data_IF_801107845950
#
_entry.id   IF_801107845950
#
_cell.length_a   1.000
_cell.length_b   1.000
_cell.length_c   1.000
_cell.angle_alpha   90.00
_cell.angle_beta   90.00
_cell.angle_gamma   90.00
#
_symmetry.space_group_name_H-M   'P 1'
#
loop_
_entity.id
_entity.type
_entity.pdbx_description
1 polymer ?
#
# COMPACT_ATOMS: atom_id res chain seq x y z
N UNK A 1 -8.43 1.48 34.75
CA UNK A 1 -7.92 1.52 33.42
C UNK A 1 -7.09 2.96 34.32
N UNK A 2 -6.03 2.82 33.58
CA UNK A 2 -4.57 4.09 33.79
C UNK A 2 -4.64 4.73 32.58
N UNK A 3 -5.11 6.51 32.96
CA UNK A 3 -5.31 7.21 31.92
C UNK A 3 -3.80 8.01 31.44
N UNK A 4 -3.55 7.62 29.93
CA UNK A 4 -2.23 8.11 29.05
C UNK A 4 -1.64 9.73 30.15
N UNK A 5 -0.63 9.92 30.33
CA UNK A 5 -0.16 11.42 30.72
C UNK A 5 -0.35 11.56 29.66
N UNK A 6 -0.13 13.66 30.14
CA UNK A 6 -0.47 14.39 28.95
C UNK A 6 0.94 14.23 27.97
N UNK A 7 2.08 13.97 28.61
CA UNK A 7 2.97 14.39 27.18
C UNK A 7 3.02 13.03 26.75
N UNK A 8 2.29 11.95 26.58
CA UNK A 8 2.21 10.96 25.59
C UNK A 8 1.24 10.87 24.55
N UNK A 9 -0.22 11.77 25.00
CA UNK A 9 -0.92 11.99 24.11
C UNK A 9 -0.44 13.40 23.48
N UNK A 10 0.46 14.43 23.32
CA UNK A 10 1.28 15.20 22.71
C UNK A 10 2.12 14.40 21.75
N UNK A 11 2.78 13.46 22.67
CA UNK A 11 3.46 12.74 21.26
C UNK A 11 3.19 11.85 20.32
N UNK A 12 2.28 10.91 20.81
CA UNK A 12 0.97 10.22 19.76
C UNK A 12 0.42 11.13 18.59
N UNK A 13 0.14 12.22 19.07
CA UNK A 13 -0.50 13.46 18.30
C UNK A 13 0.87 13.86 17.37
N UNK A 14 1.96 14.02 17.51
CA UNK A 14 2.79 14.14 16.44
C UNK A 14 3.55 13.26 16.17
N UNK A 15 3.37 12.09 16.69
CA UNK A 15 3.56 10.52 15.29
C UNK A 15 2.87 10.38 14.74
N UNK A 16 1.23 10.79 14.52
CA UNK A 16 0.11 10.66 13.90
C UNK A 16 0.60 11.27 12.78
N UNK A 17 0.38 12.85 13.26
CA UNK A 17 1.23 13.93 12.05
C UNK A 17 2.16 13.74 11.25
N UNK A 18 3.23 13.39 11.94
CA UNK A 18 4.59 13.38 10.89
C UNK A 18 4.75 12.03 10.24
N UNK A 19 3.66 11.13 10.82
CA UNK A 19 3.05 10.16 9.71
C UNK A 19 2.20 10.28 8.13
N UNK A 20 1.50 11.05 8.69
CA UNK A 20 0.81 11.44 8.07
C UNK A 20 0.86 12.64 6.42
N UNK A 21 2.10 13.47 6.95
CA UNK A 21 3.17 14.41 6.14
C UNK A 21 3.75 13.54 5.64
N UNK A 22 4.60 12.55 5.86
CA UNK A 22 5.59 11.27 5.16
C UNK A 22 4.92 10.37 4.25
N UNK A 23 4.01 9.51 4.36
CA UNK A 23 3.42 8.78 3.40
C UNK A 23 2.05 9.52 2.88
N UNK A 24 2.10 9.98 1.78
CA UNK A 24 0.70 10.74 1.36
C UNK A 24 -0.49 9.36 1.41
N UNK A 25 -1.58 10.17 0.89
CA UNK A 25 -2.54 9.04 0.35
C UNK A 25 -2.32 8.78 -1.16
N UNK A 26 -2.41 7.45 -1.35
CA UNK A 26 -2.49 7.07 -2.82
C UNK A 26 -3.79 6.72 -3.45
N UNK A 27 -3.86 7.27 -4.81
CA UNK A 27 -5.28 7.12 -5.49
C UNK A 27 -5.06 6.16 -6.65
N UNK A 28 -6.71 5.82 -6.86
CA UNK A 28 -6.66 4.51 -7.44
C UNK A 28 -6.52 4.70 -9.00
N UNK A 29 -5.40 3.83 -9.28
CA UNK A 29 -4.91 3.82 -10.91
C UNK A 29 -3.38 4.17 -10.71
N UNK A 30 -3.10 4.74 -9.44
CA UNK A 30 -1.46 4.76 -9.28
C UNK A 30 -0.63 4.05 -9.47
N UNK A 31 0.71 3.92 -9.74
CA UNK A 31 1.47 2.87 -10.43
C UNK A 31 2.47 3.14 -8.36
N UNK A 32 2.92 1.81 -7.94
CA UNK A 32 3.07 1.53 -7.31
C UNK A 32 5.00 0.60 -6.60
N UNK A 33 5.04 0.77 -6.03
CA UNK A 33 6.30 -0.55 -5.50
C UNK A 33 5.82 -1.16 -4.40
N UNK A 34 5.90 -1.90 -4.41
CA UNK A 34 5.52 -3.30 -3.23
C UNK A 34 6.52 -3.92 -2.96
N UNK A 35 7.12 -3.64 -1.48
CA UNK A 35 8.44 -4.59 -1.08
C UNK A 35 8.47 -6.11 -1.03
N UNK A 36 9.09 -6.68 -1.57
CA UNK A 36 9.03 -8.24 -1.36
C UNK A 36 9.76 -8.51 0.27
N UNK A 37 8.76 -9.43 0.79
CA UNK A 37 9.26 -9.93 2.04
C UNK A 37 10.65 -10.71 1.70
N UNK A 38 11.81 -10.81 2.52
CA UNK A 38 12.90 -11.73 2.35
C UNK A 38 12.57 -12.84 2.24
N UNK A 39 11.67 -13.73 3.25
CA UNK A 39 11.34 -14.96 3.09
C UNK A 39 10.49 -15.59 1.42
N UNK A 40 9.87 -14.75 1.28
CA UNK A 40 9.45 -14.80 0.10
C UNK A 40 9.92 -14.38 -1.41
N UNK A 41 11.16 -14.35 -1.56
CA UNK A 41 12.41 -13.31 -2.77
C UNK A 41 13.49 -14.70 -2.44
N UNK A 42 13.41 -15.21 -3.80
CA UNK A 42 14.85 -15.95 -4.24
C UNK A 42 16.51 -15.10 -4.11
N UNK A 43 17.37 -15.52 -3.99
CA UNK A 43 18.49 -14.36 -3.78
C UNK A 43 19.14 -13.43 -4.83
N UNK A 44 18.07 -14.10 -6.10
CA UNK A 44 18.49 -13.02 -7.75
C UNK A 44 16.74 -12.45 -7.66
N UNK A 45 16.06 -12.56 -6.73
CA UNK A 45 14.67 -11.27 -7.70
C UNK A 45 14.61 -10.05 -7.26
N UNK A 46 14.28 -9.51 -7.40
CA UNK A 46 14.28 -7.99 -7.15
C UNK A 46 13.07 -7.87 -6.01
N UNK A 47 13.86 -6.64 -5.17
CA UNK A 47 13.28 -6.20 -4.01
C UNK A 47 11.95 -5.66 -3.73
N UNK A 48 11.43 -5.28 -5.12
CA UNK A 48 10.35 -4.90 -4.96
C UNK A 48 9.24 -5.12 -6.57
N UNK A 49 8.29 -5.35 -6.33
CA UNK A 49 7.13 -5.45 -7.56
C UNK A 49 6.81 -4.06 -7.90
N UNK A 50 6.44 -4.00 -8.93
CA UNK A 50 5.64 -2.88 -9.60
C UNK A 50 4.08 -3.32 -9.40
N UNK A 51 3.42 -2.23 -8.85
CA UNK A 51 1.76 -2.92 -9.00
C UNK A 51 1.05 -1.55 -9.19
N UNK A 52 -0.53 -1.50 -9.77
CA UNK A 52 -1.20 -0.79 -9.66
C UNK A 52 -2.15 -0.50 -8.70
N UNK A 53 -2.85 0.08 -7.88
CA UNK A 53 -3.96 0.65 -6.76
C UNK A 53 -5.15 0.39 -7.54
N UNK A 54 -5.57 -0.74 -7.01
CA UNK A 54 -7.07 -1.12 -7.87
C UNK A 54 -8.42 -0.83 -7.02
N UNK A 55 -8.35 -0.41 -5.83
CA UNK A 55 -9.27 0.00 -4.88
C UNK A 55 -8.81 0.28 -3.56
N UNK A 56 -9.21 1.09 -2.88
CA UNK A 56 -9.57 1.91 -1.34
C UNK A 56 -10.29 1.21 -0.44
N UNK A 57 -9.91 0.73 0.87
CA UNK A 57 -10.87 0.42 1.73
C UNK A 57 -10.33 0.89 2.86
N UNK A 58 -10.94 2.22 2.98
CA UNK A 58 -10.95 2.95 4.46
C UNK A 58 -9.04 3.46 3.87
N UNK A 59 -7.84 3.03 5.09
CA UNK A 59 -6.66 3.11 5.20
C UNK A 59 -5.90 2.15 4.43
N UNK A 60 -6.59 1.15 3.67
CA UNK A 60 -5.65 -0.23 2.98
C UNK A 60 -6.42 -0.21 1.29
N UNK A 61 -5.01 -0.54 0.67
CA UNK A 61 -5.09 -0.26 -0.71
C UNK A 61 -5.16 -1.63 -1.02
N UNK A 62 -5.82 -2.23 -2.33
CA UNK A 62 -5.41 -3.24 -3.01
C UNK A 62 -4.50 -3.11 -4.33
N UNK A 63 -3.39 -3.65 -4.52
CA UNK A 63 -2.62 -3.68 -5.48
C UNK A 63 -2.78 -4.88 -6.35
N UNK A 64 -2.92 -4.57 -7.57
CA UNK A 64 -2.96 -5.44 -8.52
C UNK A 64 -1.86 -4.83 -9.42
N UNK A 65 -1.00 -6.19 -9.98
CA UNK A 65 0.48 -6.48 -11.19
C UNK A 65 -0.52 -6.82 -12.67
N UNK A 66 0.22 -6.81 -14.02
CA UNK A 66 -0.16 -7.35 -14.96
C UNK A 66 -0.12 -9.15 -14.57
N UNK A 67 0.04 -9.68 -13.34
CA UNK A 67 0.14 -11.03 -13.29
C UNK A 67 -1.31 -11.75 -12.57
N UNK A 68 -1.95 -10.93 -11.80
CA UNK A 68 -2.66 -10.88 -10.38
C UNK A 68 -2.75 -10.14 -9.51
N UNK A 69 -3.63 -10.58 -8.75
CA UNK A 69 -3.79 -8.89 -7.79
C UNK A 69 -3.18 -9.95 -6.38
N UNK A 70 -2.82 -8.94 -5.68
CA UNK A 70 -2.33 -9.41 -4.47
C UNK A 70 -3.43 -9.47 -3.43
N UNK A 71 -4.06 -11.21 -2.81
CA UNK A 71 -4.91 -11.43 -2.00
C UNK A 71 -5.02 -10.48 -0.73
N UNK A 72 -3.64 -10.00 0.12
CA UNK A 72 -3.65 -9.24 1.04
C UNK A 72 -3.39 -7.84 0.83
N UNK A 73 -4.36 -6.88 1.94
CA UNK A 73 -4.37 -5.63 1.82
C UNK A 73 -3.24 -4.79 2.33
N UNK A 74 -2.67 -3.29 1.55
CA UNK A 74 -1.23 -3.10 2.11
C UNK A 74 -2.08 -2.00 2.80
N UNK A 75 -1.41 -1.28 3.64
CA UNK A 75 -1.33 0.04 4.43
C UNK A 75 -0.11 0.98 4.02
N UNK A 76 -0.98 2.42 4.08
CA UNK A 76 -0.46 3.13 3.48
C UNK A 76 1.17 3.19 3.36
N UNK A 77 1.98 3.15 4.67
CA UNK A 77 3.23 3.02 4.60
C UNK A 77 3.86 1.70 3.83
N UNK A 78 3.16 1.21 3.36
CA UNK A 78 4.24 -0.17 2.70
C UNK A 78 4.29 0.08 1.22
N UNK A 79 3.52 0.23 0.48
CA UNK A 79 3.40 0.40 -1.16
C UNK A 79 4.15 2.32 -1.53
N UNK A 80 5.12 2.23 -2.39
CA UNK A 80 5.58 3.78 -2.17
C UNK A 80 5.42 3.85 -3.91
N UNK A 81 4.84 5.02 -3.69
CA UNK A 81 4.50 5.49 -5.48
C UNK A 81 5.63 5.60 -6.42
N UNK A 82 5.19 5.42 -7.75
CA UNK A 82 6.33 5.40 -8.62
C UNK A 82 5.82 6.21 -10.08
N UNK A 83 6.15 6.49 -10.78
CA UNK A 83 5.97 6.67 -11.99
C UNK A 83 6.56 5.81 -13.27
N UNK A 84 5.70 4.78 -13.94
CA UNK A 84 5.96 3.52 -14.64
C UNK A 84 5.34 3.16 -15.33
N UNK A 85 4.38 3.02 -15.18
CA UNK A 85 3.34 2.04 -15.87
C UNK A 85 1.92 3.05 -16.48
N UNK A 86 1.53 2.27 -17.26
CA UNK A 86 0.36 2.84 -18.38
C UNK A 86 -0.72 2.09 -18.08
N UNK A 87 -2.30 2.67 -17.25
CA UNK A 87 -3.40 1.99 -15.95
C UNK A 87 -3.52 0.90 -16.88
N UNK A 88 -3.58 0.44 -18.16
CA UNK A 88 -3.66 -0.53 -18.94
C UNK A 88 -3.86 -2.10 -19.18
N UNK A 89 -2.28 -2.27 -18.42
CA UNK A 89 -1.74 -3.20 -18.10
C UNK A 89 -2.73 -4.43 -16.92
N UNK A 90 -3.36 -3.87 -16.25
CA UNK A 90 -3.93 -4.60 -15.14
C UNK A 90 -5.20 -5.07 -15.45
N UNK A 91 -5.38 -6.77 -15.22
CA UNK A 91 -6.59 -7.21 -15.79
C UNK A 91 -7.63 -7.08 -14.74
N UNK A 92 -8.58 -6.28 -15.13
CA UNK A 92 -10.03 -5.70 -14.91
C UNK A 92 -11.10 -7.18 -14.44
N UNK A 93 -11.05 -7.70 -13.51
CA UNK A 93 -12.25 -8.60 -13.01
C UNK A 93 -13.40 -7.82 -12.88
N UNK A 94 -14.30 -8.00 -14.20
CA UNK A 94 -15.47 -8.43 -14.08
C UNK A 94 -16.20 -8.57 -13.01
N UNK A 95 -16.89 -8.22 -12.28
CA UNK A 95 -17.41 -9.25 -10.68
C UNK A 95 -18.40 -10.26 -11.83
N UNK A 96 -17.93 -11.78 -11.51
CA UNK A 96 -18.69 -12.79 -11.88
C UNK A 96 -19.84 -13.11 -10.52
N UNK A 97 -21.11 -12.16 -10.68
CA UNK A 97 -22.45 -12.16 -10.62
C UNK A 97 -22.77 -13.32 -11.06
N UNK A 98 -22.87 -14.44 -11.08
CA UNK A 98 -23.95 -15.28 -11.59
C UNK A 98 -24.81 -15.88 -10.32
#
# INVERSE_FOLDING_TARGET
>A
MKLPKRGQKRQAEKMLESSAKRFKPLEVGQNVRVPVADVDRAKTDARNILGVILDKQDDFYKVGTKHGRFDQLFARNQPVSENFMDGCEVPNIVAKSV
#
